data_IF_043825536828
#
_entry.id   IF_043825536828
#
_cell.length_a   1.000
_cell.length_b   1.000
_cell.length_c   1.000
_cell.angle_alpha   90.00
_cell.angle_beta   90.00
_cell.angle_gamma   90.00
#
_symmetry.space_group_name_H-M   'P 1'
#
loop_
_entity.id
_entity.type
_entity.pdbx_description
1 polymer ?
#
# COMPACT_ATOMS: atom_id res chain seq x y z
N UNK A 1 5.55 5.55 -4.49
CA UNK A 1 6.22 4.68 -2.88
C UNK A 1 7.40 5.39 -2.95
N UNK A 2 8.34 6.01 -1.84
CA UNK A 2 8.96 6.52 -1.86
C UNK A 2 10.30 6.04 -1.81
N UNK A 3 10.43 4.72 -1.80
CA UNK A 3 11.41 3.64 -1.91
C UNK A 3 12.29 3.56 -3.39
N UNK A 4 11.37 4.25 -4.59
CA UNK A 4 11.28 3.93 -5.96
C UNK A 4 12.30 4.88 -6.51
N UNK A 5 13.27 4.42 -7.04
CA UNK A 5 14.37 5.44 -7.95
C UNK A 5 14.43 4.98 -9.25
N UNK A 6 14.45 5.74 -10.64
CA UNK A 6 15.12 5.65 -11.49
C UNK A 6 16.57 6.22 -11.27
N UNK A 7 17.34 5.02 -12.23
CA UNK A 7 18.56 5.36 -12.17
C UNK A 7 19.19 5.52 -14.08
N UNK A 8 19.95 6.61 -14.16
CA UNK A 8 20.98 6.06 -15.53
C UNK A 8 21.69 6.27 -15.58
N UNK A 9 22.86 4.89 -15.92
CA UNK A 9 23.55 4.56 -15.81
C UNK A 9 24.45 4.02 -17.48
N UNK A 10 25.60 4.03 -17.17
CA UNK A 10 26.50 3.96 -18.33
C UNK A 10 27.03 2.62 -18.04
N UNK A 11 27.22 1.24 -18.56
CA UNK A 11 27.74 -0.21 -17.89
C UNK A 11 28.84 -0.50 -19.29
N UNK A 12 29.44 -1.44 -18.44
CA UNK A 12 30.13 -2.19 -19.41
C UNK A 12 29.93 -3.18 -19.32
N UNK A 13 29.41 -4.55 -20.43
CA UNK A 13 29.35 -5.97 -20.40
C UNK A 13 30.50 -6.68 -20.70
N UNK A 14 30.89 -7.12 -19.91
CA UNK A 14 31.71 -8.14 -20.56
C UNK A 14 31.44 -9.55 -21.37
N UNK A 15 31.57 -9.76 -22.24
CA UNK A 15 30.80 -10.79 -22.88
C UNK A 15 31.86 -11.83 -23.34
N UNK A 16 31.72 -12.77 -23.17
CA UNK A 16 32.41 -14.54 -23.98
C UNK A 16 32.44 -14.19 -25.43
N UNK A 17 33.57 -14.76 -25.93
CA UNK A 17 33.75 -14.52 -27.42
C UNK A 17 32.43 -15.84 -27.75
N UNK A 18 32.77 -16.72 -27.29
CA UNK A 18 31.61 -17.71 -27.62
C UNK A 18 30.11 -17.01 -27.60
N UNK A 19 29.85 -15.99 -27.28
CA UNK A 19 28.40 -15.01 -27.68
C UNK A 19 28.74 -13.77 -28.70
N UNK A 20 29.44 -13.68 -29.41
CA UNK A 20 29.63 -12.86 -30.10
C UNK A 20 28.76 -12.43 -31.18
N UNK A 21 27.98 -14.11 -31.84
CA UNK A 21 27.17 -13.60 -32.50
C UNK A 21 25.82 -13.63 -32.11
N UNK A 22 25.47 -13.32 -30.74
CA UNK A 22 24.65 -12.93 -30.13
C UNK A 22 24.94 -11.95 -28.44
N UNK A 23 25.19 -11.03 -29.23
CA UNK A 23 25.61 -9.79 -28.54
C UNK A 23 24.58 -9.52 -27.35
N UNK A 24 23.31 -9.10 -28.28
CA UNK A 24 22.32 -8.51 -27.14
C UNK A 24 21.47 -9.18 -26.63
N UNK A 25 21.72 -10.79 -26.56
CA UNK A 25 20.90 -11.91 -25.56
C UNK A 25 21.57 -11.81 -24.42
N UNK A 26 23.23 -11.81 -24.86
CA UNK A 26 24.37 -12.42 -23.67
C UNK A 26 24.18 -10.66 -22.69
N UNK A 27 24.19 -9.77 -23.27
CA UNK A 27 23.80 -8.64 -22.49
C UNK A 27 22.28 -8.34 -22.02
N UNK A 28 21.32 -8.91 -22.28
CA UNK A 28 20.28 -8.76 -21.78
C UNK A 28 20.31 -10.33 -20.36
N UNK A 29 21.09 -11.33 -20.55
CA UNK A 29 21.32 -12.46 -19.74
C UNK A 29 21.93 -12.02 -18.47
N UNK A 30 22.97 -10.79 -19.18
CA UNK A 30 23.79 -10.09 -17.71
C UNK A 30 23.14 -9.01 -16.85
N UNK A 31 22.02 -8.24 -17.42
CA UNK A 31 21.25 -7.23 -17.08
C UNK A 31 20.51 -8.09 -16.01
N UNK A 32 19.49 -9.41 -16.47
CA UNK A 32 18.51 -10.08 -15.85
C UNK A 32 19.44 -10.48 -14.57
N UNK A 33 20.44 -11.20 -14.51
CA UNK A 33 21.49 -11.62 -13.60
C UNK A 33 21.40 -10.38 -12.05
N UNK A 34 21.26 -9.25 -12.58
CA UNK A 34 21.47 -8.14 -11.65
C UNK A 34 20.15 -7.81 -10.84
N UNK A 35 18.90 -8.70 -11.59
CA UNK A 35 17.86 -8.36 -10.89
C UNK A 35 17.24 -9.03 -9.71
N UNK A 36 16.29 -8.16 -8.72
CA UNK A 36 16.16 -8.86 -7.37
C UNK A 36 17.85 -9.18 -6.00
N UNK A 37 18.83 -8.36 -6.87
CA UNK A 37 19.88 -8.20 -6.13
C UNK A 37 20.07 -7.19 -5.82
N UNK A 38 21.11 -6.59 -4.09
CA UNK A 38 21.30 -5.49 -4.17
C UNK A 38 22.66 -4.43 -4.72
N UNK A 39 23.11 -3.81 -5.64
CA UNK A 39 23.65 -3.12 -5.76
C UNK A 39 24.49 -2.20 -5.21
N UNK A 40 25.99 -2.31 -4.60
CA UNK A 40 26.37 -0.89 -4.01
C UNK A 40 26.60 -0.24 -4.39
N UNK A 41 26.85 0.19 -6.14
CA UNK A 41 26.94 0.75 -6.95
C UNK A 41 26.06 1.83 -7.23
N UNK A 42 24.92 1.50 -7.23
CA UNK A 42 23.75 1.81 -7.31
C UNK A 42 23.14 2.26 -6.02
N UNK A 43 23.18 1.79 -4.88
CA UNK A 43 23.04 1.65 -3.93
C UNK A 43 20.97 1.55 -3.57
N UNK A 44 20.81 0.24 -3.87
CA UNK A 44 19.44 -0.01 -4.23
C UNK A 44 19.43 -1.63 -4.73
N UNK A 45 18.31 -2.19 -4.73
CA UNK A 45 17.92 -3.43 -5.25
C UNK A 45 17.53 -3.20 -7.02
N UNK A 46 17.94 -4.15 -7.97
CA UNK A 46 17.32 -3.81 -9.06
C UNK A 46 16.11 -4.61 -9.86
N UNK A 47 15.50 -3.96 -9.78
CA UNK A 47 13.84 -4.41 -10.23
C UNK A 47 13.54 -4.36 -11.67
N UNK A 48 14.11 -3.52 -12.41
CA UNK A 48 13.93 -3.10 -13.83
C UNK A 48 14.93 -2.78 -14.35
N UNK A 49 15.35 -3.46 -15.63
CA UNK A 49 16.20 -2.23 -16.79
C UNK A 49 15.41 -2.29 -18.04
N UNK A 50 16.13 -1.04 -18.88
CA UNK A 50 15.58 -0.53 -19.87
C UNK A 50 16.97 -0.34 -20.47
N UNK A 51 16.93 -0.96 -21.71
CA UNK A 51 18.52 -0.63 -22.72
C UNK A 51 17.92 0.22 -23.56
N UNK A 52 18.66 1.46 -23.55
CA UNK A 52 18.17 2.96 -24.45
C UNK A 52 19.05 2.38 -25.76
N UNK A 53 20.38 1.92 -25.13
CA UNK A 53 21.20 1.51 -26.65
C UNK A 53 22.16 1.30 -25.78
N UNK A 54 23.16 -0.07 -26.80
CA UNK A 54 24.47 -0.16 -27.31
C UNK A 54 25.67 0.47 -28.02
N UNK A 55 27.13 0.24 -27.60
CA UNK A 55 27.97 0.53 -28.77
C UNK A 55 27.70 -0.50 -29.53
N UNK A 56 28.19 -0.57 -30.51
CA UNK A 56 28.52 -1.57 -31.41
C UNK A 56 30.11 -2.08 -31.75
N UNK A 57 30.71 -0.83 -30.95
CA UNK A 57 31.90 -1.12 -31.52
C UNK A 57 32.21 -1.51 -29.59
N UNK A 58 32.79 -2.85 -29.83
CA UNK A 58 33.29 -3.58 -28.35
C UNK A 58 35.18 -3.41 -28.36
N UNK A 59 35.46 -3.25 -27.04
CA UNK A 59 36.92 -3.05 -26.63
C UNK A 59 37.19 -4.50 -25.89
N UNK A 60 38.49 -5.37 -26.88
CA UNK A 60 38.48 -6.91 -26.21
C UNK A 60 39.38 -6.17 -25.03
N UNK A 61 39.46 -7.54 -23.75
CA UNK A 61 40.59 -7.13 -22.67
C UNK A 61 41.52 -8.42 -22.79
N UNK A 62 42.78 -7.48 -23.16
CA UNK A 62 43.81 -7.61 -23.29
C UNK A 62 43.82 -8.94 -21.80
N UNK A 63 44.14 -10.43 -22.15
CA UNK A 63 44.54 -11.30 -21.38
C UNK A 63 44.12 -13.02 -21.92
N UNK A 64 44.66 -13.62 -21.06
CA UNK A 64 44.00 -15.08 -20.86
C UNK A 64 43.03 -15.52 -21.88
N UNK A 65 42.10 -14.84 -20.75
CA UNK A 65 40.54 -15.17 -21.58
C UNK A 65 40.03 -13.70 -22.28
N UNK A 66 40.01 -13.68 -23.61
CA UNK A 66 39.75 -12.47 -24.34
C UNK A 66 37.87 -12.35 -24.14
N UNK A 67 37.90 -11.91 -22.81
CA UNK A 67 36.29 -11.26 -22.84
C UNK A 67 36.49 -10.11 -24.34
N UNK A 68 34.61 -9.75 -24.41
CA UNK A 68 34.93 -8.36 -24.83
C UNK A 68 33.95 -7.44 -23.98
N UNK A 69 34.27 -6.21 -23.82
CA UNK A 69 33.64 -5.26 -23.03
C UNK A 69 32.74 -4.48 -24.03
N UNK A 70 30.98 -4.55 -24.10
CA UNK A 70 30.26 -3.47 -24.35
C UNK A 70 29.69 -2.99 -23.63
N UNK A 71 29.44 -1.30 -24.02
CA UNK A 71 28.97 0.01 -23.55
C UNK A 71 28.07 -0.41 -23.51
N UNK A 72 26.84 0.27 -22.65
CA UNK A 72 26.02 0.75 -22.66
C UNK A 72 25.21 1.40 -21.86
N UNK A 73 23.86 2.41 -22.37
CA UNK A 73 23.08 2.99 -21.57
C UNK A 73 21.88 2.60 -21.30
N UNK A 74 21.89 2.37 -20.02
CA UNK A 74 20.46 1.93 -19.26
C UNK A 74 20.07 2.27 -18.27
N UNK A 75 18.42 2.57 -18.26
CA UNK A 75 17.74 2.83 -17.38
C UNK A 75 17.49 1.78 -15.87
N UNK A 76 17.89 2.12 -14.69
CA UNK A 76 17.25 1.00 -14.01
C UNK A 76 16.75 1.40 -13.13
N UNK A 77 15.68 0.61 -12.73
CA UNK A 77 13.97 0.81 -11.55
C UNK A 77 15.42 -0.05 -10.55
N UNK A 78 15.00 1.17 -9.03
CA UNK A 78 15.71 0.71 -8.17
C UNK A 78 14.74 0.69 -7.41
N UNK A 79 14.87 -0.29 -6.29
CA UNK A 79 14.34 -0.11 -5.10
C UNK A 79 15.43 0.19 -4.00
N UNK A 80 15.09 1.17 -3.07
CA UNK A 80 16.07 2.12 -2.22
C UNK A 80 15.54 2.44 -1.12
N UNK A 81 15.03 1.09 -0.24
CA UNK A 81 14.05 1.71 1.02
C UNK A 81 15.65 2.58 1.77
N UNK A 82 15.30 3.75 2.35
CA UNK A 82 16.38 4.17 3.50
C UNK A 82 15.24 4.56 4.66
N UNK A 83 15.95 5.23 5.74
CA UNK A 83 15.63 5.54 7.35
C UNK A 83 14.41 6.51 7.19
N UNK A 84 13.57 6.32 7.75
CA UNK A 84 12.78 7.59 7.32
C UNK A 84 11.97 7.95 6.27
N UNK A 85 11.74 6.59 5.40
CA UNK A 85 10.78 6.79 4.51
C UNK A 85 9.86 6.14 4.78
N UNK A 86 8.39 6.29 3.89
CA UNK A 86 7.11 5.96 3.96
C UNK A 86 7.26 4.29 2.73
N UNK A 87 7.29 3.32 3.65
CA UNK A 87 6.82 2.63 2.44
C UNK A 87 4.91 2.17 2.50
N UNK A 88 4.61 1.42 1.53
CA UNK A 88 3.27 0.43 1.64
C UNK A 88 3.60 -1.19 0.86
N UNK A 89 2.64 -2.16 1.95
CA UNK A 89 2.87 -3.14 1.80
C UNK A 89 1.84 -3.77 2.25
N UNK A 90 1.58 -5.55 1.85
CA UNK A 90 0.26 -6.40 2.32
C UNK A 90 0.74 -7.13 3.27
N UNK A 91 -0.41 -7.01 4.45
CA UNK A 91 -0.10 -7.98 5.65
C UNK A 91 -0.49 -9.19 5.42
N UNK A 92 0.66 -10.53 5.69
CA UNK A 92 0.85 -12.01 5.14
C UNK A 92 1.00 -12.81 6.51
N UNK A 93 1.17 -11.71 8.05
CA UNK A 93 1.05 -12.81 8.95
C UNK A 93 1.14 -11.49 10.13
N UNK A 94 0.51 -11.92 11.25
CA UNK A 94 -0.03 -11.20 12.11
C UNK A 94 0.38 -11.89 13.61
N UNK A 95 1.08 -11.32 14.59
CA UNK A 95 1.13 -11.88 15.63
C UNK A 95 1.56 -11.30 16.87
N UNK A 96 1.81 -11.60 18.33
CA UNK A 96 1.21 -10.70 19.00
C UNK A 96 2.72 -10.01 19.56
N UNK A 97 3.94 -10.04 18.95
CA UNK A 97 5.04 -9.66 19.07
C UNK A 97 5.52 -9.01 17.59
N UNK A 98 4.89 -9.41 16.56
CA UNK A 98 5.09 -8.34 15.14
C UNK A 98 4.01 -8.82 13.94
N UNK A 99 3.97 -7.86 13.21
CA UNK A 99 3.41 -7.85 12.06
C UNK A 99 4.51 -7.99 10.88
N UNK A 100 4.22 -8.99 10.15
CA UNK A 100 5.36 -9.11 8.75
C UNK A 100 4.19 -8.93 7.74
N UNK A 101 4.68 -8.18 6.49
CA UNK A 101 4.50 -7.31 5.67
C UNK A 101 5.35 -8.18 3.87
N UNK A 102 4.80 -7.81 2.94
CA UNK A 102 5.46 -8.22 1.78
C UNK A 102 5.56 -7.02 0.95
N UNK A 103 6.66 -5.96 0.40
CA UNK A 103 6.56 -5.04 0.02
C UNK A 103 7.01 -5.34 -1.64
N UNK A 104 5.98 -4.83 -2.69
CA UNK A 104 5.94 -5.22 -4.03
C UNK A 104 6.27 -6.18 -4.74
N UNK A 105 5.94 -7.33 -3.11
CA UNK A 105 5.80 -8.85 -3.90
C UNK A 105 7.36 -9.44 -3.70
N UNK A 106 8.50 -9.33 -3.65
CA UNK A 106 9.51 -9.70 -3.26
C UNK A 106 10.13 -9.40 -1.55
N UNK A 107 10.22 -7.77 -1.42
CA UNK A 107 10.67 -8.30 -0.04
C UNK A 107 10.23 -7.78 1.32
N UNK A 108 10.17 -8.51 2.17
CA UNK A 108 9.76 -8.60 3.50
C UNK A 108 10.26 -7.74 4.47
N UNK A 109 9.32 -7.21 5.15
CA UNK A 109 8.92 -6.20 6.31
C UNK A 109 8.48 -6.65 7.26
N UNK A 110 9.24 -6.57 8.69
CA UNK A 110 9.27 -6.85 9.60
C UNK A 110 8.97 -5.42 10.52
N UNK A 111 7.62 -5.38 11.13
CA UNK A 111 7.82 -4.67 12.18
C UNK A 111 7.41 -5.24 13.42
N UNK A 112 7.96 -5.08 14.44
CA UNK A 112 7.79 -5.46 15.63
C UNK A 112 7.07 -4.72 16.87
N UNK A 113 6.75 -5.30 17.72
CA UNK A 113 5.49 -4.62 19.02
C UNK A 113 5.91 -3.15 19.13
N UNK A 114 7.36 -3.06 20.07
CA UNK A 114 8.02 -1.95 20.11
C UNK A 114 8.07 -0.86 19.75
N UNK A 115 7.59 -0.93 18.58
CA UNK A 115 7.68 -0.44 17.13
C UNK A 115 5.90 -0.56 16.53
N UNK A 116 5.33 -0.61 17.46
CA UNK A 116 3.58 -0.44 16.73
C UNK A 116 3.23 0.47 18.26
N UNK A 117 2.20 1.78 17.70
CA UNK A 117 1.61 2.42 18.33
C UNK A 117 1.19 1.68 19.96
N UNK A 118 0.84 2.16 20.81
CA UNK A 118 0.61 1.42 22.15
C UNK A 118 -1.10 1.54 22.27
N UNK A 119 -1.45 2.28 21.55
CA UNK A 119 -3.45 2.43 20.66
C UNK A 119 -3.51 1.01 20.57
N UNK A 120 -2.51 0.82 19.28
CA UNK A 120 -2.86 -0.81 18.84
C UNK A 120 -2.99 -1.75 19.89
N UNK A 121 -4.12 -2.62 20.04
CA UNK A 121 -4.10 -3.89 21.08
C UNK A 121 -4.32 -5.36 19.79
N UNK A 122 -3.06 -5.97 20.25
CA UNK A 122 -3.65 -7.73 19.47
C UNK A 122 -4.49 -8.33 20.31
N UNK A 123 -5.64 -8.49 19.44
CA UNK A 123 -6.40 -9.37 19.84
C UNK A 123 -7.24 -10.22 18.81
N UNK A 124 -7.12 -11.61 19.27
CA UNK A 124 -7.57 -12.90 18.35
C UNK A 124 -9.13 -12.78 18.30
N UNK A 125 -9.67 -12.58 16.77
CA UNK A 125 -10.63 -12.82 16.40
C UNK A 125 -11.29 -14.34 15.15
N UNK A 126 -12.18 -14.96 15.64
CA UNK A 126 -12.28 -16.03 14.94
C UNK A 126 -10.77 -17.15 14.43
N UNK A 127 -10.01 -16.77 15.09
CA UNK A 127 -8.93 -17.51 15.64
C UNK A 127 -7.80 -16.70 14.56
N UNK A 128 -7.83 -15.80 14.37
CA UNK A 128 -7.02 -14.85 13.52
C UNK A 128 -6.61 -13.58 14.55
N UNK A 129 -5.39 -13.58 14.51
CA UNK A 129 -4.52 -12.39 15.08
C UNK A 129 -4.80 -10.57 14.31
N UNK A 130 -5.34 -9.77 15.22
CA UNK A 130 -5.41 -8.97 14.42
C UNK A 130 -5.49 -7.71 15.64
N UNK A 131 -4.41 -6.72 14.75
CA UNK A 131 -4.22 -5.53 15.84
C UNK A 131 -5.35 -3.99 15.19
N UNK A 132 -6.06 -3.88 16.64
CA UNK A 132 -7.02 -2.87 16.52
C UNK A 132 -6.86 -1.59 17.03
N UNK A 133 -6.99 -0.37 16.83
CA UNK A 133 -6.61 0.98 17.69
C UNK A 133 -7.82 1.00 18.44
N UNK A 134 -7.59 1.34 19.64
CA UNK A 134 -8.10 1.74 21.25
C UNK A 134 -9.43 2.80 21.03
N UNK A 135 -8.52 4.40 20.16
CA UNK A 135 -8.76 5.24 20.01
C UNK A 135 -9.88 5.31 18.60
N UNK A 136 -9.54 4.39 17.56
CA UNK A 136 -10.10 4.21 16.07
C UNK A 136 -10.27 2.83 16.09
N UNK A 137 -11.41 2.43 16.36
CA UNK A 137 -12.37 1.05 16.49
C UNK A 137 -12.34 0.44 14.99
N UNK A 138 -11.94 1.21 13.73
CA UNK A 138 -12.13 0.53 12.65
C UNK A 138 -11.01 0.85 11.87
N UNK A 139 -9.77 1.13 12.25
CA UNK A 139 -8.24 1.01 11.71
C UNK A 139 -7.75 -0.19 12.54
N UNK A 140 -7.96 -1.17 11.74
CA UNK A 140 -7.97 -2.63 12.39
C UNK A 140 -6.62 -3.12 10.63
N UNK A 141 -5.81 -3.97 11.54
CA UNK A 141 -4.68 -4.41 10.77
C UNK A 141 -4.44 -5.75 11.12
N UNK A 142 -5.26 -6.69 9.63
CA UNK A 142 -5.28 -8.33 10.06
C UNK A 142 -4.18 -8.69 8.37
N UNK A 143 -4.12 -9.88 8.39
CA UNK A 143 -3.78 -10.21 7.32
C UNK A 143 -4.70 -10.09 5.99
N UNK A 144 -3.69 -9.88 4.79
CA UNK A 144 -4.47 -9.22 3.70
C UNK A 144 -4.38 -7.76 3.87
N UNK A 145 -4.34 -7.02 4.90
CA UNK A 145 -4.47 -5.69 5.09
C UNK A 145 -3.40 -4.87 4.30
N UNK A 146 -3.34 -3.50 3.46
CA UNK A 146 -2.60 -3.55 3.17
C UNK A 146 -2.12 -1.87 4.15
N UNK A 147 -0.90 -1.76 4.56
CA UNK A 147 -0.27 -0.75 5.18
C UNK A 147 0.32 0.48 5.32
N UNK A 148 0.57 1.40 5.39
CA UNK A 148 1.69 2.22 5.15
C UNK A 148 2.67 2.38 6.47
N UNK A 149 3.93 1.87 6.43
CA UNK A 149 5.13 2.22 7.48
C UNK A 149 5.83 3.17 7.15
N UNK A 150 6.79 3.07 8.68
CA UNK A 150 8.28 4.03 8.13
C UNK A 150 9.26 3.07 8.01
N UNK A 151 10.09 3.04 7.47
CA UNK A 151 11.23 1.97 7.81
C UNK A 151 12.31 3.11 8.76
N UNK A 152 13.10 1.46 9.35
CA UNK A 152 14.00 2.31 10.09
C UNK A 152 15.21 1.70 9.75
N UNK A 153 15.32 0.89 9.30
CA UNK A 153 16.65 0.05 8.44
C UNK A 153 16.14 -1.09 7.99
N UNK A 154 16.88 -1.05 6.65
CA UNK A 154 16.78 -2.51 5.55
C UNK A 154 18.23 -3.03 5.40
N UNK A 155 18.05 -4.40 5.92
CA UNK A 155 18.72 -5.41 5.46
C UNK A 155 19.02 -5.85 3.92
N UNK A 156 20.35 -5.66 3.46
CA UNK A 156 20.82 -5.59 1.69
C UNK A 156 20.75 -7.24 1.72
N UNK A 157 21.29 -7.62 2.10
CA UNK A 157 21.27 -9.17 2.04
C UNK A 157 20.10 -10.02 1.60
N UNK A 158 19.65 -9.83 2.76
CA UNK A 158 18.41 -10.70 2.47
C UNK A 158 17.18 -10.16 2.38
N UNK A 159 17.40 -8.61 1.55
CA UNK A 159 16.31 -7.81 1.22
C UNK A 159 15.40 -7.61 2.13
N UNK A 160 15.51 -7.66 3.61
CA UNK A 160 14.41 -7.22 4.84
C UNK A 160 14.25 -6.17 5.11
N UNK A 161 13.27 -5.11 5.10
CA UNK A 161 12.91 -3.75 5.83
C UNK A 161 12.29 -4.45 7.18
N UNK A 162 13.04 -3.59 8.43
CA UNK A 162 12.56 -3.22 9.47
C UNK A 162 11.99 -1.41 9.76
N UNK A 163 10.72 -2.41 10.05
CA UNK A 163 9.26 -1.30 10.16
C UNK A 163 8.74 -0.50 11.39
N UNK A 164 8.05 0.62 11.27
CA UNK A 164 7.38 1.46 12.55
C UNK A 164 6.34 1.71 11.92
N UNK A 165 5.37 1.06 12.73
CA UNK A 165 4.11 1.89 12.52
C UNK A 165 3.30 3.76 14.08
N UNK A 166 4.97 3.38 14.54
CA UNK A 166 4.56 4.64 15.69
C UNK A 166 4.32 6.23 15.19
N UNK A 167 5.16 6.37 13.57
CA UNK A 167 4.16 8.00 13.60
C UNK A 167 2.23 8.09 13.43
N UNK A 168 2.41 9.19 13.56
CA UNK A 168 0.76 8.89 13.26
C UNK A 168 -0.02 8.49 11.90
N UNK A 169 1.05 9.18 10.96
CA UNK A 169 0.20 8.59 9.18
C UNK A 169 0.65 7.71 9.03
N UNK A 170 0.74 6.42 10.16
CA UNK A 170 1.15 4.72 9.79
C UNK A 170 -0.17 3.79 9.61
N UNK A 171 0.28 2.69 9.64
CA UNK A 171 -1.33 1.79 10.09
C UNK A 171 -1.83 1.45 8.41
N UNK A 172 -3.22 1.07 8.79
CA UNK A 172 -4.03 1.09 7.40
C UNK A 172 -4.78 1.92 6.78
N UNK A 173 -3.83 1.65 5.06
CA UNK A 173 -4.04 2.63 3.71
C UNK A 173 -5.40 3.08 4.37
N UNK A 174 -6.38 2.52 3.96
CA UNK A 174 -8.16 2.40 3.92
C UNK A 174 -8.25 3.18 4.90
N UNK A 175 -7.99 3.29 6.58
CA UNK A 175 -8.06 4.17 6.86
C UNK A 175 -7.42 5.24 7.18
N UNK A 176 -6.74 5.59 6.96
CA UNK A 176 -6.13 7.21 6.66
C UNK A 176 -6.33 7.85 5.85
N UNK A 177 -6.33 7.04 4.80
CA UNK A 177 -7.13 7.96 3.51
C UNK A 177 -8.72 8.62 3.58
N UNK A 178 -9.20 7.52 4.43
CA UNK A 178 -10.91 7.70 4.62
C UNK A 178 -10.76 9.13 5.92
N UNK A 179 -10.06 9.19 6.58
CA UNK A 179 -9.48 10.12 8.06
C UNK A 179 -8.81 11.73 7.30
N UNK A 180 -7.92 11.57 6.25
CA UNK A 180 -7.43 12.51 5.62
C UNK A 180 -8.94 13.29 4.76
N UNK A 181 -9.57 12.56 4.57
CA UNK A 181 -10.64 13.18 3.77
C UNK A 181 -11.97 14.31 4.64
N UNK A 182 -11.78 13.69 5.82
CA UNK A 182 -12.93 13.88 7.07
C UNK A 182 -12.12 15.30 7.87
N UNK A 183 -11.01 15.45 7.85
CA UNK A 183 -10.18 16.78 8.49
C UNK A 183 -10.14 17.96 7.57
N UNK A 184 -10.47 17.69 6.07
CA UNK A 184 -10.24 19.01 5.38
C UNK A 184 -12.05 19.22 4.97
N UNK A 185 -13.01 18.24 5.36
CA UNK A 185 -14.15 19.22 5.59
C UNK A 185 -14.66 19.56 6.56
N UNK A 186 -13.69 19.91 7.95
CA UNK A 186 -14.34 20.21 9.16
C UNK A 186 -14.07 21.50 9.11
N UNK A 187 -13.19 22.81 8.30
CA UNK A 187 -13.48 23.95 8.16
C UNK A 187 -14.39 24.57 7.20
N UNK A 188 -15.37 24.06 6.99
CA UNK A 188 -16.29 24.25 6.38
C UNK A 188 -18.11 24.89 7.38
N UNK A 189 -17.54 24.50 8.88
CA UNK A 189 -18.57 24.29 9.80
C UNK A 189 -19.24 25.08 10.50
N UNK A 190 -18.29 26.10 10.13
CA UNK A 190 -18.50 27.47 11.18
C UNK A 190 -19.00 29.13 10.47
N UNK A 191 -20.26 28.61 10.02
CA UNK A 191 -21.03 29.83 9.50
C UNK A 191 -22.74 29.39 9.41
N UNK A 192 -23.07 28.70 10.43
CA UNK A 192 -24.20 28.51 10.67
C UNK A 192 -24.86 28.81 12.06
N UNK A 193 -24.78 30.07 12.94
CA UNK A 193 -25.10 30.51 13.86
C UNK A 193 -26.02 32.25 13.86
N UNK A 194 -27.18 31.88 14.69
CA UNK A 194 -27.64 33.34 14.54
C UNK A 194 -29.29 33.34 13.29
N UNK A 195 -29.85 32.85 13.15
CA UNK A 195 -31.02 33.84 13.01
C UNK A 195 -32.41 33.35 14.13
N UNK A 196 -32.36 33.68 15.51
CA UNK A 196 -33.67 33.22 16.68
C UNK A 196 -34.94 34.35 16.05
N UNK A 197 -35.71 33.88 14.98
CA UNK A 197 -37.12 34.16 15.33
C UNK A 197 -38.16 34.31 16.53
N UNK A 198 -37.81 35.60 17.12
CA UNK A 198 -38.71 36.10 18.59
C UNK A 198 -39.66 35.68 18.97
N UNK A 199 -40.77 35.52 19.76
CA UNK A 199 -42.02 35.15 19.83
C UNK A 199 -42.74 36.41 19.59
N UNK A 200 -43.89 36.23 18.65
CA UNK A 200 -44.96 37.73 18.70
C UNK A 200 -45.94 36.67 18.99
N UNK A 201 -46.99 37.18 19.99
CA UNK A 201 -48.08 36.81 20.45
C UNK A 201 -49.00 37.93 19.17
N UNK A 202 -50.01 36.97 18.82
CA UNK A 202 -51.77 37.68 18.79
C UNK A 202 -52.33 36.65 18.52
N UNK A 203 -53.52 36.91 19.24
CA UNK A 203 -54.81 36.05 19.80
C UNK A 203 -55.52 35.97 18.36
N UNK A 204 -56.89 35.32 18.27
CA UNK A 204 -57.63 34.78 18.65
C UNK A 204 -58.45 33.88 18.21
N UNK A 205 -59.28 33.48 19.01
CA UNK A 205 -60.14 32.37 18.74
C UNK A 205 -61.26 32.28 17.66
N UNK A 206 -61.35 31.23 16.91
CA UNK A 206 -62.96 31.22 15.84
C UNK A 206 -63.14 29.93 16.01
N UNK A 207 -63.78 29.39 16.93
CA UNK A 207 -65.20 28.70 16.81
C UNK A 207 -65.71 27.61 16.05
N UNK A 208 -65.77 26.28 16.45
CA UNK A 208 -66.66 25.18 16.00
C UNK A 208 -66.83 24.63 14.59
N UNK A 209 -66.48 23.24 14.56
CA UNK A 209 -66.77 22.33 13.54
C UNK A 209 -66.31 20.73 13.35
N UNK A 210 -67.34 19.60 14.08
CA UNK A 210 -67.43 18.56 13.80
C UNK A 210 -66.31 17.84 12.53
N UNK A 211 -65.63 16.65 12.81
CA UNK A 211 -65.31 15.39 12.79
C UNK A 211 -66.60 15.04 11.58
N UNK A 212 -65.97 14.91 10.33
CA UNK A 212 -66.12 13.91 9.54
C UNK A 212 -64.97 13.14 8.18
N UNK A 213 -64.84 12.31 8.09
CA UNK A 213 -63.68 10.68 8.13
C UNK A 213 -64.05 10.82 6.63
N UNK A 214 -62.78 10.70 5.42
CA UNK A 214 -62.60 9.96 4.34
C UNK A 214 -62.02 9.14 4.20
N UNK A 215 -61.81 8.02 4.03
CA UNK A 215 -60.60 7.03 3.85
C UNK A 215 -60.95 7.45 2.27
N UNK A 216 -59.62 6.86 1.55
CA UNK A 216 -58.93 6.13 0.61
C UNK A 216 -58.02 5.09 0.71
N UNK A 217 -57.99 3.91 1.17
CA UNK A 217 -57.58 2.91 1.17
C UNK A 217 -56.73 2.20 -0.52
N UNK A 218 -55.81 1.56 -0.44
CA UNK A 218 -55.58 0.39 -0.22
C UNK A 218 -53.87 -0.12 -0.53
N UNK A 219 -52.94 -0.30 0.37
CA UNK A 219 -52.81 -1.91 0.76
C UNK A 219 -52.26 -2.87 -0.64
N UNK A 220 -51.10 -3.28 -0.90
CA UNK A 220 -50.89 -4.84 -0.63
C UNK A 220 -49.76 -5.16 -0.11
N UNK A 221 -49.75 -5.73 0.96
CA UNK A 221 -48.95 -6.45 1.86
C UNK A 221 -49.24 -8.62 1.62
N UNK A 222 -48.15 -8.98 1.88
CA UNK A 222 -47.88 -10.55 1.83
C UNK A 222 -47.65 -11.63 0.84
N UNK A 223 -46.88 -12.48 1.11
CA UNK A 223 -46.77 -13.58 1.76
C UNK A 223 -45.73 -14.11 2.05
N UNK A 224 -45.37 -14.75 3.48
CA UNK A 224 -44.89 -16.13 3.96
C UNK A 224 -45.32 -17.45 3.45
N UNK A 225 -44.78 -18.42 2.95
CA UNK A 225 -45.42 -19.43 3.44
C UNK A 225 -43.93 -20.47 3.12
N UNK A 226 -44.34 -21.70 3.67
CA UNK A 226 -43.15 -22.52 4.20
C UNK A 226 -43.32 -23.88 3.81
N UNK A 227 -42.48 -24.63 3.78
CA UNK A 227 -42.29 -26.32 4.04
C UNK A 227 -42.54 -27.63 2.67
N UNK A 228 -41.66 -28.50 2.75
CA UNK A 228 -40.88 -29.44 2.73
C UNK A 228 -40.33 -30.72 1.69
N UNK A 229 -40.06 -31.45 1.96
CA UNK A 229 -39.27 -32.50 0.93
C UNK A 229 -40.43 -33.10 -0.02
N UNK A 230 -39.89 -34.02 -0.56
CA UNK A 230 -39.06 -35.12 -1.15
C UNK A 230 -38.70 -35.74 -2.30
N UNK A 231 -37.32 -36.81 -2.72
CA UNK A 231 -37.20 -37.72 -3.58
C UNK A 231 -37.76 -37.61 -5.33
N UNK A 232 -36.44 -37.40 -6.23
CA UNK A 232 -36.02 -38.71 -6.96
C UNK A 232 -34.40 -39.46 -7.44
#
# INVERSE_FOLDING_TARGET
MEGLKVSKANLTVYIHPSKSNQVSQAVLRQLSSLLFTFSEIFDGVVLAYDVNSFDTCAKILSGVHPYFGVKLKVNLLLFSPKPNMLLEGKVVKVTQESIHVVVLGFSSAIISEKDIREEFVCKTKRGQEVYVSRSHKRHVIKVGTMIRFLVKSFDEEILHVYGSLVPDHTGSIYWLDKNLEVDSHSDRSEKKRRIVPERIMLEQDAVDGELSTLNIGQKSKKSKKQKHQEES
#
